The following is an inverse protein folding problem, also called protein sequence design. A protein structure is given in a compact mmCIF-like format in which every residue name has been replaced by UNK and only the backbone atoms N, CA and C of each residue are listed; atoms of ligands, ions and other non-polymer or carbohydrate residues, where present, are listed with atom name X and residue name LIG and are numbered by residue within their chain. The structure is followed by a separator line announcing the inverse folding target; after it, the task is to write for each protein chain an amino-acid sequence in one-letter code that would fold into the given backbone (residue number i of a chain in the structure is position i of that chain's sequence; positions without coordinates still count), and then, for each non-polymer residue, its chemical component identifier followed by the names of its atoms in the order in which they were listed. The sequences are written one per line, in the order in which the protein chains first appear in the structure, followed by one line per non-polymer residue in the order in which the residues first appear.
data_IF_182117785715
#
_entry.id   IF_182117785715
#
_cell.length_a   1.000
_cell.length_b   1.000
_cell.length_c   1.000
_cell.angle_alpha   90.00
_cell.angle_beta   90.00
_cell.angle_gamma   90.00
#
_symmetry.space_group_name_H-M   'P 1'
#
loop_
_entity.id
_entity.type
_entity.pdbx_description
1 polymer ?
#
# COMPACT_ATOMS: atom_id res chain seq x y z
N UNK A 1 -12.87 7.57 -16.36
CA UNK A 1 -12.77 8.39 -15.02
C UNK A 1 -11.51 8.06 -14.17
N UNK A 2 -10.96 6.30 -13.45
CA UNK A 2 -10.45 6.15 -12.48
C UNK A 2 -9.17 6.52 -13.23
N UNK A 3 -8.88 6.50 -14.37
CA UNK A 3 -7.05 6.89 -14.72
C UNK A 3 -7.11 8.25 -15.35
N UNK A 4 -7.72 9.21 -14.93
CA UNK A 4 -7.60 10.51 -15.41
C UNK A 4 -6.86 11.07 -13.65
N UNK A 5 -6.04 12.06 -13.64
CA UNK A 5 -5.63 12.91 -12.54
C UNK A 5 -6.94 13.03 -11.82
N UNK A 6 -6.49 12.66 -10.79
CA UNK A 6 -7.53 13.19 -9.30
C UNK A 6 -8.63 11.51 -9.33
N UNK A 7 -8.84 10.56 -9.84
CA UNK A 7 -9.24 9.61 -9.98
C UNK A 7 -9.27 9.11 -8.66
N UNK A 8 -7.92 8.93 -7.97
CA UNK A 8 -7.87 8.50 -6.57
C UNK A 8 -8.95 9.12 -5.68
N UNK A 9 -8.66 10.62 -5.52
CA UNK A 9 -9.87 10.94 -4.82
C UNK A 9 -11.08 10.55 -5.05
N UNK A 10 -11.94 10.32 -6.10
CA UNK A 10 -13.08 9.83 -6.54
C UNK A 10 -12.93 8.45 -5.84
N UNK A 11 -12.09 7.95 -6.32
CA UNK A 11 -11.98 6.09 -5.43
C UNK A 11 -12.32 6.33 -3.43
N UNK A 12 -11.29 6.94 -3.17
CA UNK A 12 -11.59 7.41 -1.66
C UNK A 12 -13.15 7.69 -1.29
N UNK A 13 -13.53 8.61 -2.06
CA UNK A 13 -15.16 8.84 -1.71
C UNK A 13 -16.09 7.80 -1.90
N UNK A 14 -16.21 6.87 -2.75
CA UNK A 14 -16.54 5.86 -3.22
C UNK A 14 -16.67 5.00 -1.93
N UNK A 15 -15.48 4.49 -1.70
CA UNK A 15 -15.37 3.61 -0.78
C UNK A 15 -15.70 3.45 0.56
N UNK A 16 -15.61 5.08 1.22
CA UNK A 16 -15.54 5.54 2.41
C UNK A 16 -16.98 5.88 2.53
N UNK A 17 -18.44 6.19 1.68
CA UNK A 17 -19.55 6.26 1.53
C UNK A 17 -20.29 4.70 2.97
N UNK A 18 -19.83 4.46 2.57
CA UNK A 18 -20.85 2.97 3.36
C UNK A 18 -20.26 3.21 5.22
N UNK A 19 -21.29 2.80 5.50
CA UNK A 19 -21.28 2.76 7.19
C UNK A 19 -21.37 1.52 8.01
N UNK A 20 -21.88 0.64 7.12
CA UNK A 20 -21.79 -0.54 7.79
C UNK A 20 -21.29 -2.03 7.24
N UNK A 21 -21.54 -1.79 5.63
CA UNK A 21 -20.93 -2.93 4.82
C UNK A 21 -21.25 -2.09 3.36
N UNK A 22 -19.76 -2.62 2.96
CA UNK A 22 -19.10 -2.13 1.55
C UNK A 22 -19.35 -3.68 0.41
N UNK A 23 -20.08 -3.87 -0.27
CA UNK A 23 -20.25 -5.17 -1.16
C UNK A 23 -20.04 -4.73 -2.51
N UNK A 24 -19.04 -5.29 -2.76
CA UNK A 24 -18.13 -4.88 -4.24
C UNK A 24 -18.80 -6.31 -5.40
N UNK A 25 -19.40 -5.76 -6.21
CA UNK A 25 -19.67 -6.37 -7.83
C UNK A 25 -18.79 -5.79 -8.82
N UNK A 26 -18.22 -6.66 -9.51
CA UNK A 26 -17.31 -5.65 -10.88
C UNK A 26 -17.07 -7.21 -11.51
N UNK A 27 -17.14 -6.53 -13.14
CA UNK A 27 -17.10 -7.28 -14.33
C UNK A 27 -15.86 -8.17 -14.66
N UNK A 28 -14.76 -7.68 -13.72
CA UNK A 28 -13.11 -7.88 -13.49
C UNK A 28 -12.37 -7.70 -11.97
N UNK A 29 -11.41 -8.22 -12.60
CA UNK A 29 -10.80 -8.70 -10.76
C UNK A 29 -9.24 -7.46 -11.05
N UNK A 30 -8.58 -7.61 -9.89
CA UNK A 30 -7.44 -6.82 -9.52
C UNK A 30 -6.45 -7.82 -10.49
N UNK A 31 -6.64 -8.61 -11.04
CA UNK A 31 -5.63 -9.65 -12.20
C UNK A 31 -5.43 -9.41 -13.57
N UNK A 32 -7.05 -8.39 -13.95
CA UNK A 32 -7.14 -7.80 -15.28
C UNK A 32 -6.72 -6.36 -15.60
N UNK A 33 -5.99 -5.76 -13.92
CA UNK A 33 -5.69 -4.86 -14.14
C UNK A 33 -3.97 -4.39 -14.19
N UNK A 34 -3.92 -4.25 -15.83
CA UNK A 34 -2.28 -3.85 -16.18
C UNK A 34 -1.85 -2.76 -15.54
N UNK A 35 -0.73 -2.43 -14.47
CA UNK A 35 -0.07 -0.90 -14.26
C UNK A 35 0.54 -0.07 -15.25
N UNK A 36 1.38 -1.27 -16.04
CA UNK A 36 2.37 -0.75 -16.97
C UNK A 36 1.01 -0.10 -18.00
N UNK A 37 0.56 -0.19 -18.36
CA UNK A 37 -0.68 0.16 -19.12
C UNK A 37 -1.41 1.11 -18.67
N UNK A 38 -1.94 1.07 -17.82
CA UNK A 38 -2.27 1.85 -17.03
C UNK A 38 -1.89 2.95 -15.59
N UNK A 39 -1.10 4.02 -16.47
CA UNK A 39 -0.68 4.76 -15.27
C UNK A 39 -1.61 5.98 -14.72
N UNK A 40 -1.64 5.83 -13.29
CA UNK A 40 -2.19 6.78 -12.18
C UNK A 40 -2.43 6.25 -10.67
N UNK A 41 -1.97 7.14 -10.18
CA UNK A 41 -2.53 6.11 -8.45
C UNK A 41 -3.91 6.12 -8.14
N UNK A 42 -5.22 6.54 -9.02
CA UNK A 42 -6.43 6.14 -8.83
C UNK A 42 -6.44 4.60 -9.48
N UNK A 43 -5.98 4.10 -10.34
CA UNK A 43 -6.16 3.05 -11.26
C UNK A 43 -4.92 1.49 -9.97
N UNK A 44 -3.93 2.16 -9.43
CA UNK A 44 -3.42 1.31 -8.50
C UNK A 44 -4.49 1.30 -7.25
N UNK A 45 -4.75 1.93 -6.81
CA UNK A 45 -5.49 2.03 -5.75
C UNK A 45 -6.65 1.01 -6.00
N UNK A 46 -7.23 1.21 -7.33
CA UNK A 46 -8.47 0.47 -7.36
C UNK A 46 -8.17 -1.00 -7.75
N UNK A 47 -6.98 -1.37 -7.89
CA UNK A 47 -6.78 -2.76 -8.14
C UNK A 47 -6.30 -3.33 -6.27
N UNK A 48 -5.87 -2.35 -5.51
CA UNK A 48 -5.26 -2.65 -4.44
C UNK A 48 -6.63 -2.76 -3.73
N UNK A 49 -7.71 -2.14 -4.10
CA UNK A 49 -9.14 -2.40 -3.58
C UNK A 49 -9.73 -3.13 -4.03
N UNK A 50 -10.06 -3.96 -5.21
CA UNK A 50 -10.19 -5.10 -5.77
C UNK A 50 -9.70 -6.04 -5.30
N UNK A 51 -8.14 -6.06 -4.98
CA UNK A 51 -7.53 -7.34 -4.24
C UNK A 51 -8.12 -7.45 -3.02
N UNK A 52 -8.05 -6.47 -2.27
CA UNK A 52 -8.70 -6.66 -0.68
C UNK A 52 -10.34 -7.01 -0.97
N UNK A 53 -11.20 -6.73 -1.71
CA UNK A 53 -12.12 -7.02 -1.77
C UNK A 53 -12.99 -8.76 -2.21
N UNK A 54 -11.79 -8.82 -2.83
CA UNK A 54 -11.72 -10.42 -3.07
C UNK A 54 -10.78 -11.39 -1.79
N UNK A 55 -9.98 -10.78 -1.53
CA UNK A 55 -8.85 -12.19 -0.98
C UNK A 55 -9.32 -11.65 0.86
N UNK A 56 -9.68 -10.65 1.54
CA UNK A 56 -9.62 -10.04 2.55
C UNK A 56 -8.12 -9.39 3.07
N UNK A 57 -7.38 -9.53 2.04
CA UNK A 57 -5.62 -9.11 2.52
C UNK A 57 -5.59 -8.37 1.85
N UNK A 58 -4.82 -7.30 2.56
CA UNK A 58 -4.03 -6.06 1.84
C UNK A 58 -2.98 -7.02 1.36
N UNK A 59 -2.10 -6.83 0.11
CA UNK A 59 -1.05 -7.72 -0.04
C UNK A 59 0.13 -6.74 0.53
N UNK A 60 0.80 -7.92 1.41
CA UNK A 60 1.60 -6.96 2.80
C UNK A 60 2.63 -6.07 1.60
N UNK A 61 3.06 -5.01 2.38
CA UNK A 61 4.25 -3.87 1.73
C UNK A 61 5.16 -4.55 1.60
N UNK A 62 5.60 -4.71 0.33
CA UNK A 62 6.91 -4.89 0.15
C UNK A 62 8.23 -4.42 0.11
N UNK A 63 9.12 -4.74 1.30
CA UNK A 63 10.33 -4.32 1.29
C UNK A 63 10.92 -3.57 -0.08
N UNK A 64 11.12 -2.76 -0.17
CA UNK A 64 11.96 -2.04 -1.40
C UNK A 64 13.43 -1.79 -1.15
N UNK A 65 14.32 -2.09 -2.26
CA UNK A 65 16.15 -2.30 -2.04
C UNK A 65 16.06 -0.37 -2.18
N UNK A 66 15.03 0.60 -1.86
CA UNK A 66 15.56 1.70 -2.00
C UNK A 66 16.26 2.48 -0.66
N UNK A 67 17.57 2.90 -1.19
CA UNK A 67 18.08 3.89 -0.52
C UNK A 67 17.50 4.84 0.20
N UNK A 68 17.49 4.91 1.65
CA UNK A 68 16.90 5.98 2.97
C UNK A 68 17.31 7.34 2.15
N UNK A 69 16.17 8.61 1.61
CA UNK A 69 16.38 9.54 1.36
C UNK A 69 16.59 10.83 2.18
N UNK A 70 16.90 10.34 3.13
CA UNK A 70 17.12 11.67 4.43
C UNK A 70 17.82 10.61 5.67
N UNK A 71 19.22 11.09 6.35
CA UNK A 71 19.82 10.99 7.23
C UNK A 71 19.56 10.93 8.08
N UNK A 72 18.45 12.18 8.96
CA UNK A 72 17.22 12.09 9.54
C UNK A 72 16.63 10.07 9.99
N UNK A 73 15.93 9.80 8.74
CA UNK A 73 15.49 8.70 8.67
C UNK A 73 16.84 7.70 8.92
N UNK A 74 18.21 7.51 8.21
CA UNK A 74 19.15 6.72 8.97
C UNK A 74 19.41 6.61 10.34
N UNK A 75 19.23 7.95 10.97
CA UNK A 75 19.79 8.05 12.44
C UNK A 75 18.30 7.43 13.37
N UNK A 76 16.87 7.76 12.61
CA UNK A 76 15.97 7.12 13.16
C UNK A 76 15.81 5.27 13.40
N UNK A 77 15.99 4.90 12.12
CA UNK A 77 16.36 3.24 11.94
C UNK A 77 17.55 2.67 13.10
N UNK A 78 18.45 3.30 12.64
CA UNK A 78 19.76 2.98 13.61
C UNK A 78 19.31 2.70 15.39
N UNK A 79 18.37 3.91 15.43
CA UNK A 79 18.07 4.71 16.99
C UNK A 79 17.17 3.17 17.35
N UNK A 80 16.14 2.88 16.34
CA UNK A 80 15.13 1.70 16.58
C UNK A 80 15.87 0.57 16.74
N UNK A 81 17.00 0.32 15.77
CA UNK A 81 17.72 -1.41 15.51
C UNK A 81 18.50 -1.75 17.08
N UNK A 82 18.67 -0.02 17.36
CA UNK A 82 20.02 -0.33 18.52
C UNK A 82 19.16 -0.85 19.81
N UNK A 83 17.83 -0.35 20.18
CA UNK A 83 16.75 -0.71 20.50
C UNK A 83 16.08 -2.53 20.14
N UNK A 84 16.60 -3.43 19.32
CA UNK A 84 16.38 -4.16 19.42
C UNK A 84 14.95 -4.96 17.89
N UNK A 85 15.19 -3.80 17.46
CA UNK A 85 14.02 -3.60 16.68
C UNK A 85 13.95 -3.91 15.86
N UNK A 86 13.43 -4.99 14.56
CA UNK A 86 13.45 -5.08 13.20
C UNK A 86 12.63 -3.82 12.85
N UNK A 87 13.94 -3.70 12.11
CA UNK A 87 12.98 -2.24 11.04
C UNK A 87 13.40 -2.44 9.51
N UNK A 88 12.01 -2.33 8.63
CA UNK A 88 12.58 -2.33 7.44
C UNK A 88 12.17 -0.70 6.58
N UNK A 89 12.93 -0.16 5.70
CA UNK A 89 13.18 1.07 5.17
C UNK A 89 11.93 0.69 3.78
N UNK A 90 11.42 1.97 3.70
CA UNK A 90 10.47 1.72 2.24
C UNK A 90 9.67 0.94 1.76
N UNK A 91 8.81 0.60 3.07
CA UNK A 91 8.01 0.08 3.19
C UNK A 91 6.09 -0.08 2.34
N UNK A 92 6.06 -0.56 1.36
CA UNK A 92 5.07 -0.13 0.81
C UNK A 92 4.34 -0.74 -0.60
N UNK A 93 3.91 -0.63 -1.06
CA UNK A 93 2.86 -0.91 -2.20
C UNK A 93 2.70 0.43 -3.95
N UNK A 94 3.33 -0.32 -4.94
CA UNK A 94 3.62 0.27 -6.07
C UNK A 94 2.84 1.40 -5.96
N UNK A 95 4.35 2.31 -5.60
CA UNK A 95 4.97 4.05 -5.67
C UNK A 95 4.59 4.41 -4.49
N UNK A 96 2.98 3.85 -3.38
CA UNK A 96 3.54 4.50 -1.63
C UNK A 96 4.31 3.76 -1.21
N UNK A 97 5.06 4.99 -0.24
CA UNK A 97 6.38 3.74 0.48
C UNK A 97 6.00 4.87 1.68
N UNK A 98 6.18 3.87 2.85
CA UNK A 98 6.32 4.63 4.38
C UNK A 98 7.86 4.65 4.74
N UNK A 99 8.18 5.43 4.93
CA UNK A 99 9.73 5.73 4.76
C UNK A 99 11.02 4.68 5.78
N UNK A 100 10.10 4.14 6.70
CA UNK A 100 10.04 3.23 7.67
C UNK A 100 9.10 2.21 8.78
N UNK A 101 9.15 1.13 8.27
CA UNK A 101 8.19 0.32 9.61
C UNK A 101 9.19 -0.73 10.19
N UNK A 102 8.37 -1.13 11.17
CA UNK A 102 9.05 -2.09 13.13
C UNK A 102 8.39 -2.81 12.33
N UNK A 103 8.73 -4.51 12.18
CA UNK A 103 7.97 -5.13 11.92
C UNK A 103 7.37 -5.98 13.30
N UNK A 104 6.22 -6.97 13.29
CA UNK A 104 5.94 -7.53 13.84
C UNK A 104 6.83 -8.63 14.34
N UNK A 105 6.75 -9.13 15.88
CA UNK A 105 8.06 -10.35 15.76
C UNK A 105 7.06 -11.44 16.03
N UNK A 106 5.80 -11.36 15.89
CA UNK A 106 4.91 -12.77 16.45
C UNK A 106 4.06 -13.09 14.65
N UNK A 107 4.30 -12.22 13.89
CA UNK A 107 3.61 -12.23 12.69
C UNK A 107 3.90 -11.36 11.62
N UNK A 108 5.07 -12.68 10.77
CA UNK A 108 6.24 -12.09 9.94
C UNK A 108 5.32 -11.65 8.45
N UNK A 109 6.09 -10.08 8.39
CA UNK A 109 5.33 -9.36 6.91
C UNK A 109 3.86 -8.44 7.46
N UNK A 110 3.95 -8.09 8.92
CA UNK A 110 2.98 -7.34 9.95
C UNK A 110 4.15 -7.10 10.07
N UNK A 111 3.31 -5.46 10.25
CA UNK A 111 4.67 -4.29 10.63
C UNK A 111 3.59 -3.31 11.42
#
# INVERSE_FOLDING_TARGET
PLGAEGGERRLNVLISRAKRSCEVFASITDEDIDLERGKGKGIFAFKLFLHYARTGRISLAQVTVREMDSIFVEQVANALIEMGYQVHAQVGIAGFFIDLAVADPERPGRY
#
